data_IF_288491448813
#
_entry.id   IF_288491448813
#
_cell.length_a   1.000
_cell.length_b   1.000
_cell.length_c   1.000
_cell.angle_alpha   90.00
_cell.angle_beta   90.00
_cell.angle_gamma   90.00
#
_symmetry.space_group_name_H-M   'P 1'
#
loop_
_entity.id
_entity.type
_entity.pdbx_description
1 polymer ?
#
# COMPACT_ATOMS: atom_id res chain seq x y z
N UNK A 1 -28.05 19.76 -25.76
CA UNK A 1 -28.23 19.73 -24.06
C UNK A 1 -27.27 18.50 -23.81
N UNK A 2 -26.15 19.52 -23.58
CA UNK A 2 -24.91 18.06 -22.87
C UNK A 2 -25.09 18.54 -21.30
N UNK A 3 -25.26 17.00 -20.59
CA UNK A 3 -26.13 17.14 -19.21
C UNK A 3 -24.99 16.33 -18.77
N UNK A 4 -23.53 15.91 -19.50
CA UNK A 4 -21.96 15.76 -18.35
C UNK A 4 -21.69 16.85 -18.28
N UNK A 5 -21.55 17.25 -16.64
CA UNK A 5 -21.16 18.26 -16.65
C UNK A 5 -19.01 17.57 -16.17
N UNK A 6 -18.11 18.07 -16.95
CA UNK A 6 -16.75 17.22 -16.90
C UNK A 6 -16.73 17.17 -15.37
N UNK A 7 -16.00 15.26 -15.15
CA UNK A 7 -15.53 14.94 -14.14
C UNK A 7 -14.45 15.63 -13.53
N UNK A 8 -14.37 15.99 -12.35
CA UNK A 8 -13.32 17.01 -12.06
C UNK A 8 -11.82 16.45 -12.03
N UNK A 9 -11.27 17.16 -12.62
CA UNK A 9 -9.64 16.95 -13.31
C UNK A 9 -9.05 16.24 -12.05
N UNK A 10 -9.37 16.20 -11.02
CA UNK A 10 -8.62 15.16 -10.12
C UNK A 10 -9.15 14.20 -9.68
N UNK A 11 -10.30 14.17 -9.47
CA UNK A 11 -11.03 12.36 -10.18
C UNK A 11 -10.51 11.36 -10.84
N UNK A 12 -10.22 12.21 -12.21
CA UNK A 12 -9.97 11.83 -13.21
C UNK A 12 -8.12 11.00 -12.77
N UNK A 13 -7.51 11.96 -12.83
CA UNK A 13 -6.22 12.12 -11.98
C UNK A 13 -5.80 10.72 -11.13
N UNK A 14 -6.86 10.62 -9.99
CA UNK A 14 -6.86 9.65 -8.88
C UNK A 14 -7.49 8.59 -9.67
N UNK A 15 -8.07 7.86 -10.71
CA UNK A 15 -8.79 7.02 -11.11
C UNK A 15 -7.80 6.29 -11.78
N UNK A 16 -7.34 7.38 -12.64
CA UNK A 16 -5.83 7.06 -13.73
C UNK A 16 -4.97 6.24 -12.99
N UNK A 17 -4.09 7.20 -11.95
CA UNK A 17 -2.78 6.36 -11.25
C UNK A 17 -3.47 5.39 -10.29
N UNK A 18 -4.78 5.07 -9.94
CA UNK A 18 -4.74 3.92 -9.16
C UNK A 18 -5.45 2.36 -10.31
N UNK A 19 -6.12 2.88 -11.31
CA UNK A 19 -6.14 1.79 -12.55
C UNK A 19 -5.01 1.35 -12.94
N UNK A 20 -4.24 2.92 -13.00
CA UNK A 20 -3.18 1.96 -14.28
C UNK A 20 -2.02 1.04 -12.68
N UNK A 21 -2.10 1.48 -11.99
CA UNK A 21 -1.28 0.59 -10.77
C UNK A 21 -1.80 -0.64 -10.67
N UNK A 22 -3.57 -0.48 -10.58
CA UNK A 22 -4.04 -2.27 -10.53
C UNK A 22 -3.43 -2.76 -12.09
N UNK A 23 -3.85 -2.21 -13.33
CA UNK A 23 -3.75 -2.35 -14.06
C UNK A 23 -2.08 -3.23 -14.79
N UNK A 24 -1.18 -2.90 -14.41
CA UNK A 24 0.03 -2.77 -14.05
C UNK A 24 0.15 -3.82 -12.92
N UNK A 25 -0.14 -4.63 -11.97
CA UNK A 25 -0.15 -5.74 -11.46
C UNK A 25 -1.04 -7.13 -11.71
N UNK A 26 -1.73 -6.47 -13.22
CA UNK A 26 -2.71 -7.67 -13.15
C UNK A 26 -1.89 -8.24 -14.90
N UNK A 27 -1.07 -7.17 -15.31
CA UNK A 27 0.07 -7.35 -16.41
C UNK A 27 0.73 -8.04 -16.26
N UNK A 28 1.41 -7.82 -15.22
CA UNK A 28 2.62 -8.39 -14.19
C UNK A 28 2.40 -9.88 -13.97
N UNK A 29 1.39 -10.07 -13.20
CA UNK A 29 0.80 -11.67 -12.88
C UNK A 29 0.46 -12.20 -14.34
N UNK A 30 -0.30 -11.53 -14.91
CA UNK A 30 -0.62 -12.36 -16.40
C UNK A 30 0.71 -12.71 -17.44
N UNK A 31 1.96 -12.10 -17.27
CA UNK A 31 3.03 -12.47 -17.70
C UNK A 31 3.70 -13.46 -17.06
N UNK A 32 3.87 -13.21 -15.85
CA UNK A 32 4.77 -13.95 -14.78
C UNK A 32 3.79 -15.82 -14.63
N UNK A 33 2.55 -15.80 -14.60
CA UNK A 33 1.89 -16.94 -14.55
C UNK A 33 2.08 -17.46 -16.10
N UNK A 34 1.68 -17.01 -17.09
CA UNK A 34 1.53 -17.87 -18.14
C UNK A 34 2.81 -17.79 -19.26
N UNK A 35 3.53 -16.98 -19.16
CA UNK A 35 4.46 -17.37 -19.94
C UNK A 35 6.12 -17.64 -19.07
N UNK A 36 6.18 -16.76 -18.18
CA UNK A 36 7.72 -17.28 -17.16
C UNK A 36 7.20 -17.98 -16.04
N UNK A 37 5.96 -18.81 -15.86
CA UNK A 37 5.84 -20.03 -15.08
C UNK A 37 6.46 -19.36 -13.51
N UNK A 38 5.97 -17.96 -13.03
CA UNK A 38 5.84 -17.89 -11.94
C UNK A 38 7.81 -17.38 -11.85
N UNK A 39 8.32 -17.13 -12.27
CA UNK A 39 9.90 -16.93 -12.26
C UNK A 39 10.23 -15.36 -11.96
N UNK A 40 9.43 -14.69 -11.96
CA UNK A 40 9.44 -12.70 -11.53
C UNK A 40 9.06 -13.07 -9.83
N UNK A 41 8.74 -14.06 -9.15
CA UNK A 41 8.32 -14.17 -7.49
C UNK A 41 10.03 -14.13 -7.13
N UNK A 42 10.96 -15.05 -7.73
CA UNK A 42 12.06 -14.54 -6.89
C UNK A 42 13.13 -13.41 -6.54
N UNK A 43 12.23 -12.36 -7.37
CA UNK A 43 12.68 -11.15 -6.84
C UNK A 43 12.17 -10.54 -5.69
N UNK A 44 11.49 -11.26 -5.05
CA UNK A 44 10.50 -10.85 -3.64
C UNK A 44 11.91 -10.59 -2.60
N UNK A 45 11.16 -10.03 -1.46
CA UNK A 45 11.59 -10.07 -0.45
C UNK A 45 12.66 -11.41 0.30
N UNK A 46 13.88 -11.34 0.12
CA UNK A 46 14.52 -12.80 1.08
C UNK A 46 15.30 -11.52 2.56
N UNK A 47 14.61 -12.65 3.81
CA UNK A 47 14.87 -11.79 4.85
C UNK A 47 16.87 -12.12 5.37
N UNK A 48 17.35 -10.75 5.01
CA UNK A 48 18.54 -10.31 5.50
C UNK A 48 19.86 -10.98 4.71
N UNK A 49 18.98 -11.47 3.17
CA UNK A 49 20.09 -11.44 2.31
C UNK A 49 19.55 -10.31 1.27
N UNK A 50 21.12 -10.07 1.04
CA UNK A 50 21.64 -8.86 0.08
C UNK A 50 20.70 -8.27 -0.88
N UNK A 51 20.45 -9.60 -1.66
CA UNK A 51 19.52 -10.11 -2.96
C UNK A 51 18.16 -9.67 -2.43
N UNK A 52 17.99 -9.65 -1.01
CA UNK A 52 16.57 -9.82 -0.61
C UNK A 52 16.21 -7.99 -1.09
N UNK A 53 17.22 -7.11 -0.37
CA UNK A 53 17.05 -5.86 -0.24
C UNK A 53 16.19 -5.19 -1.76
N UNK A 54 16.69 -5.89 -2.80
CA UNK A 54 15.73 -5.14 -4.44
C UNK A 54 14.35 -5.26 -3.87
N UNK A 55 13.63 -6.78 -3.86
CA UNK A 55 12.41 -7.13 -3.09
C UNK A 55 11.64 -6.15 -2.43
N UNK A 56 12.91 -4.84 -1.61
CA UNK A 56 11.88 -3.87 -1.13
C UNK A 56 10.88 -3.04 -1.85
N UNK A 57 11.60 -3.20 -3.16
CA UNK A 57 11.32 -1.94 -3.99
C UNK A 57 9.67 -2.79 -5.31
N UNK A 58 10.72 -4.17 -5.52
CA UNK A 58 9.75 -5.15 -6.11
C UNK A 58 8.68 -6.11 -5.36
N UNK A 59 8.73 -6.19 -4.68
CA UNK A 59 7.40 -7.47 -3.92
C UNK A 59 6.36 -7.16 -3.86
N UNK A 60 5.89 -5.56 -3.80
CA UNK A 60 4.56 -4.94 -4.10
C UNK A 60 4.38 -5.12 -4.99
N UNK A 61 4.42 -5.68 -6.30
CA UNK A 61 4.16 -5.47 -7.50
C UNK A 61 4.28 -7.11 -8.38
N UNK A 62 4.75 -7.91 -7.36
CA UNK A 62 4.52 -9.46 -7.37
C UNK A 62 3.62 -10.08 -6.79
N UNK A 63 3.11 -10.86 -7.35
CA UNK A 63 2.22 -11.90 -6.31
C UNK A 63 2.22 -13.44 -7.25
N UNK A 64 1.55 -14.59 -5.92
CA UNK A 64 1.85 -16.07 -6.67
C UNK A 64 0.88 -16.63 -7.28
N UNK A 65 -0.45 -15.79 -6.87
CA UNK A 65 -1.37 -16.69 -7.58
C UNK A 65 -2.12 -15.27 -8.28
N UNK A 66 -3.41 -15.84 -8.92
CA UNK A 66 -4.27 -15.34 -8.86
C UNK A 66 -5.08 -14.34 -8.18
N UNK A 67 -5.46 -15.37 -7.01
CA UNK A 67 -6.50 -15.46 -6.32
C UNK A 67 -5.69 -14.38 -5.10
N UNK A 68 -4.31 -14.41 -4.86
CA UNK A 68 -3.55 -13.36 -4.40
C UNK A 68 -3.76 -11.91 -5.07
N UNK A 69 -3.11 -11.63 -6.08
CA UNK A 69 -3.49 -10.53 -6.50
C UNK A 69 -5.41 -9.68 -6.76
N UNK A 70 -6.53 -11.07 -6.82
CA UNK A 70 -7.34 -10.69 -6.45
C UNK A 70 -7.62 -10.05 -5.15
N UNK A 71 -7.24 -10.60 -4.14
CA UNK A 71 -7.73 -10.64 -2.50
C UNK A 71 -6.93 -9.28 -2.61
N UNK A 72 -6.39 -8.98 -2.28
CA UNK A 72 -5.24 -6.98 -2.69
C UNK A 72 -6.42 -6.28 -3.49
N UNK A 73 -6.67 -6.01 -4.96
CA UNK A 73 -6.78 -5.62 -5.65
C UNK A 73 -7.72 -4.66 -4.99
N UNK A 74 -9.25 -4.82 -4.64
CA UNK A 74 -10.16 -4.42 -3.77
C UNK A 74 -9.55 -3.86 -3.10
N UNK A 75 -9.12 -4.08 -1.79
CA UNK A 75 -8.79 -3.54 -0.64
C UNK A 75 -7.54 -2.18 -1.23
N UNK A 76 -6.76 -2.30 -2.26
CA UNK A 76 -5.76 -1.47 -3.11
C UNK A 76 -6.73 -0.28 -3.26
N UNK A 77 -7.59 -0.62 -3.63
CA UNK A 77 -8.81 0.51 -4.88
C UNK A 77 -9.22 0.99 -3.92
N UNK A 78 -9.69 0.77 -2.78
CA UNK A 78 -10.86 1.03 -2.17
C UNK A 78 -10.00 2.23 -0.70
N UNK A 79 -9.12 1.39 -0.32
CA UNK A 79 -8.34 1.98 1.04
C UNK A 79 -7.52 3.22 0.16
N UNK A 80 -6.67 2.92 -1.07
CA UNK A 80 -6.02 4.23 -1.71
C UNK A 80 -6.75 4.84 -2.34
N UNK A 81 -8.43 4.78 -2.86
CA UNK A 81 -9.35 6.36 -3.26
C UNK A 81 -8.89 6.96 -1.62
N UNK A 82 -9.61 6.11 -0.52
CA UNK A 82 -9.75 6.99 0.61
C UNK A 82 -8.88 7.87 0.84
N UNK A 83 -7.40 7.37 0.82
CA UNK A 83 -6.23 7.85 1.36
C UNK A 83 -6.12 9.29 0.31
N UNK A 84 -6.49 8.94 -0.71
CA UNK A 84 -5.87 10.25 -2.22
C UNK A 84 -7.02 10.93 -1.64
N UNK A 85 -8.24 11.44 -1.37
CA UNK A 85 -9.52 12.33 -0.13
C UNK A 85 -8.78 13.06 0.05
N UNK A 86 -7.30 12.81 1.05
CA UNK A 86 -6.48 13.94 1.50
C UNK A 86 -5.35 14.44 0.59
N UNK A 87 -5.33 14.62 -0.63
CA UNK A 87 -4.51 14.65 -1.85
C UNK A 87 -3.51 14.15 -2.28
N UNK A 88 -2.91 13.92 -3.60
CA UNK A 88 -2.06 13.24 -3.90
C UNK A 88 -0.58 13.54 -2.70
N UNK A 89 -0.72 14.93 -2.71
CA UNK A 89 0.57 14.49 -1.33
C UNK A 89 0.84 13.82 -0.35
N UNK A 90 -0.37 13.45 0.07
CA UNK A 90 -0.52 12.79 1.37
C UNK A 90 -0.75 11.26 0.68
N UNK A 91 -1.31 10.75 -0.33
CA UNK A 91 -1.29 9.59 -0.76
C UNK A 91 0.29 8.83 -1.47
N UNK A 92 1.37 10.03 -1.71
CA UNK A 92 2.47 9.65 -1.87
C UNK A 92 3.22 9.25 -0.42
N UNK A 93 2.65 9.89 0.12
CA UNK A 93 3.97 10.12 1.86
C UNK A 93 3.25 8.61 2.34
N UNK A 94 1.74 8.09 2.73
CA UNK A 94 1.49 7.39 2.75
C UNK A 94 1.98 6.31 2.22
N UNK A 95 1.77 5.92 0.81
CA UNK A 95 2.36 5.11 0.22
C UNK A 95 3.92 4.56 -0.02
N UNK A 96 4.71 5.86 -0.21
CA UNK A 96 6.37 5.20 0.65
C UNK A 96 6.72 5.41 1.62
N UNK A 97 6.03 5.94 2.73
CA UNK A 97 6.33 5.45 4.28
C UNK A 97 5.78 4.33 4.48
N UNK A 98 4.69 3.57 4.31
CA UNK A 98 4.22 2.32 3.90
C UNK A 98 4.89 1.14 3.56
N UNK A 99 5.58 1.35 1.99
CA UNK A 99 6.38 0.40 1.32
C UNK A 99 7.77 0.34 1.73
N UNK A 100 8.34 1.32 2.13
CA UNK A 100 9.79 1.37 2.88
C UNK A 100 9.46 0.49 4.12
N UNK A 101 8.93 0.81 4.83
CA UNK A 101 8.63 0.49 6.34
C UNK A 101 8.31 -1.07 6.62
N UNK A 102 7.15 -1.64 5.40
CA UNK A 102 6.96 -2.67 5.42
C UNK A 102 8.03 -3.63 4.30
N UNK A 103 8.33 -3.25 3.78
CA UNK A 103 9.83 -3.84 2.97
C UNK A 103 10.97 -4.38 4.05
N UNK A 104 11.16 -2.81 4.70
CA UNK A 104 12.17 -3.08 5.50
C UNK A 104 12.05 -4.00 7.18
N UNK A 105 10.57 -3.97 7.57
CA UNK A 105 10.17 -4.56 8.71
C UNK A 105 10.25 -6.19 8.00
N UNK A 106 9.80 -6.68 6.65
CA UNK A 106 10.02 -8.06 6.52
C UNK A 106 11.32 -8.10 6.08
N UNK A 107 12.11 -7.43 5.75
CA UNK A 107 13.93 -7.92 5.23
C UNK A 107 14.38 -8.03 6.80
N UNK A 108 14.12 -7.29 7.73
CA UNK A 108 14.90 -7.29 9.33
C UNK A 108 14.31 -8.87 9.71
N UNK A 109 12.71 -8.83 10.07
CA UNK A 109 12.19 -9.75 10.65
C UNK A 109 11.37 -10.71 9.84
N UNK A 110 11.53 -10.96 9.31
CA UNK A 110 10.83 -12.06 8.26
C UNK A 110 11.51 -13.17 8.66
N UNK A 111 10.83 -14.62 8.23
CA UNK A 111 11.29 -15.93 8.64
C UNK A 111 12.61 -16.02 7.58
N UNK A 112 13.63 -17.03 7.95
CA UNK A 112 15.08 -17.29 7.51
C UNK A 112 13.99 -18.30 6.40
N UNK A 113 14.96 -18.33 4.83
CA UNK A 113 14.26 -19.05 3.76
C UNK A 113 12.97 -18.79 3.18
N UNK A 114 12.33 -17.37 3.43
CA UNK A 114 11.27 -17.54 3.30
C UNK A 114 11.63 -16.10 2.25
N UNK A 115 10.34 -16.46 1.00
CA UNK A 115 9.96 -15.27 0.44
C UNK A 115 8.87 -14.86 0.28
N UNK A 116 9.05 -13.58 0.50
CA UNK A 116 7.88 -12.21 0.48
C UNK A 116 7.54 -11.38 -0.46
N UNK A 117 5.75 -11.47 -1.15
CA UNK A 117 5.80 -10.76 -2.23
C UNK A 117 4.01 -10.26 -2.05
N UNK A 118 3.72 -9.51 -2.73
CA UNK A 118 2.40 -9.07 -2.72
C UNK A 118 2.58 -7.11 -2.22
N UNK A 119 0.96 -7.25 -2.61
CA UNK A 119 0.81 -5.58 -2.12
C UNK A 119 0.24 -5.45 -0.94
N UNK A 120 0.23 -6.51 -0.05
CA UNK A 120 -0.57 -6.25 1.01
C UNK A 120 -0.30 -5.59 2.12
N UNK A 121 1.25 -5.34 2.04
CA UNK A 121 1.79 -4.61 2.95
C UNK A 121 1.46 -3.03 2.98
N UNK A 122 0.78 -2.58 1.46
CA UNK A 122 0.46 -1.31 1.22
C UNK A 122 -0.95 -1.32 1.38
N UNK A 123 -1.95 -2.84 1.37
CA UNK A 123 -2.91 -2.75 1.97
C UNK A 123 -3.10 -2.14 3.44
N UNK A 124 -2.27 -3.09 4.48
CA UNK A 124 -2.23 -2.72 5.65
C UNK A 124 -2.00 -1.79 5.79
N UNK A 125 -1.05 -1.02 5.23
CA UNK A 125 -0.40 0.43 5.95
C UNK A 125 -1.55 1.41 5.36
N UNK A 126 -2.42 1.58 4.53
CA UNK A 126 -3.16 2.26 4.40
C UNK A 126 -4.61 2.32 5.21
N UNK A 127 -4.54 0.64 5.22
CA UNK A 127 -5.78 0.46 6.67
C UNK A 127 -5.50 1.39 7.82
N UNK A 128 -3.78 0.91 8.26
CA UNK A 128 -3.45 1.96 9.76
C UNK A 128 -3.28 3.11 9.24
N UNK A 129 -3.42 3.91 7.98
CA UNK A 129 -2.85 5.42 7.93
C UNK A 129 -4.46 5.61 8.28
N UNK A 130 -5.30 5.34 7.01
CA UNK A 130 -6.63 5.53 7.86
C UNK A 130 -7.62 5.53 8.68
N UNK A 131 -7.16 4.38 10.06
CA UNK A 131 -7.67 4.58 11.24
C UNK A 131 -7.04 5.25 12.20
N UNK A 132 -5.48 5.56 12.04
CA UNK A 132 -5.32 6.61 12.85
C UNK A 132 -4.75 8.22 12.73
N UNK A 133 -5.63 8.38 11.52
CA UNK A 133 -5.77 10.02 11.08
C UNK A 133 -6.44 10.32 11.87
N UNK A 134 -7.84 10.18 12.32
CA UNK A 134 -8.36 10.81 12.79
C UNK A 134 -7.63 11.15 14.39
N UNK A 135 -7.00 10.79 14.64
CA UNK A 135 -6.34 10.22 16.19
C UNK A 135 -5.56 11.47 16.04
N UNK A 136 -4.89 11.71 15.11
CA UNK A 136 -3.56 12.98 14.94
C UNK A 136 -3.62 14.19 14.31
N UNK A 137 -5.40 14.07 13.83
CA UNK A 137 -5.57 15.70 13.10
C UNK A 137 -7.00 16.08 13.89
N UNK A 138 -7.64 15.66 14.73
CA UNK A 138 -8.84 15.92 15.09
C UNK A 138 -10.17 16.43 14.12
N UNK A 139 -10.01 16.10 12.71
CA UNK A 139 -10.92 16.57 11.72
C UNK A 139 -12.17 15.61 11.60
N UNK A 140 -13.06 15.86 11.82
CA UNK A 140 -14.72 15.12 11.81
C UNK A 140 -15.06 14.62 10.22
N UNK A 141 -13.84 14.91 9.20
CA UNK A 141 -14.20 14.16 8.00
C UNK A 141 -13.26 12.68 8.13
N UNK A 142 -11.48 13.06 8.49
CA UNK A 142 -11.36 11.81 8.89
C UNK A 142 -11.77 10.43 9.96
N UNK A 143 -12.62 11.45 10.77
CA UNK A 143 -13.13 10.17 11.69
C UNK A 143 -14.13 9.77 10.97
N UNK A 144 -15.20 10.14 10.15
CA UNK A 144 -16.44 9.45 9.73
C UNK A 144 -15.26 8.43 8.84
N UNK A 145 -14.09 8.98 7.99
CA UNK A 145 -13.54 7.56 7.18
C UNK A 145 -13.17 6.60 8.24
N UNK A 146 -12.11 7.09 8.77
CA UNK A 146 -11.85 5.85 9.89
C UNK A 146 -12.76 5.15 10.61
N UNK A 147 -14.10 5.56 10.68
CA UNK A 147 -15.00 4.70 11.63
C UNK A 147 -15.35 3.74 9.99
N UNK A 148 -16.23 4.16 8.98
CA UNK A 148 -16.18 3.65 7.89
C UNK A 148 -15.15 2.30 7.63
N UNK A 149 -13.90 2.50 7.53
CA UNK A 149 -13.01 2.04 7.05
C UNK A 149 -12.83 0.64 8.37
N UNK A 150 -12.75 1.13 9.56
CA UNK A 150 -13.07 0.23 10.65
C UNK A 150 -14.33 -1.25 10.76
N UNK A 151 -15.46 -0.42 10.51
CA UNK A 151 -16.93 -1.50 9.76
C UNK A 151 -16.25 -1.91 8.99
N UNK A 152 -15.64 -1.65 7.58
CA UNK A 152 -16.00 -2.52 6.60
C UNK A 152 -14.47 -3.45 6.30
N UNK A 153 -13.52 -2.75 7.29
CA UNK A 153 -11.99 -3.69 6.86
C UNK A 153 -11.79 -4.03 8.51
N UNK A 154 -12.36 -3.55 9.39
CA UNK A 154 -12.01 -4.17 10.54
C UNK A 154 -11.30 -5.51 10.94
N UNK A 155 -11.50 -6.44 10.31
CA UNK A 155 -11.49 -7.69 10.59
C UNK A 155 -9.89 -8.20 9.96
N UNK A 156 -9.12 -7.24 8.91
CA UNK A 156 -7.69 -6.69 8.33
C UNK A 156 -6.88 -7.01 9.40
N UNK A 157 -7.50 -6.41 11.00
CA UNK A 157 -6.64 -6.34 11.89
C UNK A 157 -6.14 -8.12 12.35
N UNK A 158 -7.09 -8.89 11.95
CA UNK A 158 -6.11 -10.21 12.57
C UNK A 158 -4.92 -10.93 11.76
N UNK A 159 -5.20 -10.01 10.40
CA UNK A 159 -3.79 -10.29 9.29
C UNK A 159 -2.65 -10.03 9.82
N UNK A 160 -2.14 -9.34 10.91
CA UNK A 160 -1.31 -8.67 11.90
C UNK A 160 -0.56 -9.87 11.98
N UNK A 161 -1.10 -10.77 12.49
CA UNK A 161 -0.77 -11.69 14.10
C UNK A 161 -0.62 -13.38 13.28
N UNK A 162 0.82 -13.66 13.70
CA UNK A 162 1.54 -14.88 13.03
C UNK A 162 0.44 -16.38 12.88
N UNK A 163 -0.79 -16.32 12.90
CA UNK A 163 -2.05 -17.04 13.15
C UNK A 163 -2.17 -17.70 11.54
N UNK A 164 -2.36 -17.71 10.37
CA UNK A 164 -2.42 -17.89 9.52
C UNK A 164 -0.58 -18.85 8.68
N UNK A 165 -0.40 -19.85 8.18
CA UNK A 165 0.55 -20.11 7.32
C UNK A 165 0.73 -19.38 6.38
N UNK A 166 1.37 -19.28 5.11
CA UNK A 166 1.94 -18.89 4.18
C UNK A 166 0.86 -17.61 4.15
N UNK A 167 0.79 -16.76 4.94
CA UNK A 167 0.71 -15.15 4.52
C UNK A 167 2.14 -14.51 5.25
N UNK A 168 2.16 -13.72 4.65
CA UNK A 168 3.39 -12.08 5.28
C UNK A 168 3.04 -11.65 6.15
N UNK A 169 2.54 -12.29 7.41
CA UNK A 169 2.04 -11.10 8.67
C UNK A 169 3.00 -10.21 9.05
N UNK A 170 4.32 -10.58 8.65
CA UNK A 170 5.44 -9.27 8.79
C UNK A 170 5.33 -8.50 7.85
N UNK A 171 4.99 -8.42 6.37
CA UNK A 171 4.65 -7.27 5.86
C UNK A 171 3.30 -6.39 6.15
N UNK A 172 1.92 -7.19 6.60
CA UNK A 172 1.33 -6.75 7.38
C UNK A 172 1.20 -5.89 8.32
N UNK A 173 1.89 -6.49 9.43
CA UNK A 173 1.93 -5.59 10.96
C UNK A 173 3.02 -4.75 10.30
N UNK A 174 4.04 -4.72 9.48
CA UNK A 174 5.00 -3.37 9.72
C UNK A 174 4.39 -2.40 7.84
N UNK A 175 3.43 -3.14 7.51
CA UNK A 175 2.76 -1.90 6.41
C UNK A 175 1.93 -1.35 7.43
N UNK A 176 1.17 -1.89 8.25
CA UNK A 176 0.23 -1.33 9.48
C UNK A 176 0.73 -0.15 10.25
N UNK A 177 2.36 -0.57 10.56
CA UNK A 177 2.87 0.19 11.63
C UNK A 177 3.26 1.76 10.43
N UNK A 178 3.97 1.33 9.17
CA UNK A 178 4.09 2.26 8.17
C UNK A 178 3.26 3.60 8.21
N UNK A 179 2.02 2.90 7.54
CA UNK A 179 1.04 3.41 7.81
C UNK A 179 0.34 4.70 8.78
N UNK A 180 0.50 3.86 10.20
CA UNK A 180 0.35 4.45 11.67
C UNK A 180 1.63 5.85 11.65
N UNK A 181 2.85 5.72 11.41
CA UNK A 181 3.74 6.37 11.60
C UNK A 181 3.42 7.42 10.34
N UNK A 182 3.14 7.43 8.80
CA UNK A 182 2.73 8.20 8.47
C UNK A 182 1.44 9.17 8.65
N UNK A 183 0.89 8.77 9.12
CA UNK A 183 -0.78 9.34 9.20
C UNK A 183 0.51 10.57 10.95
N UNK A 184 0.92 9.82 11.48
CA UNK A 184 1.19 10.81 12.75
C UNK A 184 2.41 11.87 12.28
N UNK A 185 3.15 11.41 11.46
CA UNK A 185 3.70 12.15 11.07
C UNK A 185 3.83 13.15 9.81
N UNK A 186 2.38 13.00 8.96
CA UNK A 186 1.77 13.86 7.70
C UNK A 186 2.38 15.60 7.64
N UNK A 187 2.19 15.90 8.81
CA UNK A 187 2.09 17.53 8.74
C UNK A 187 4.17 17.70 8.24
N UNK A 188 4.66 16.97 9.34
CA UNK A 188 6.36 17.37 9.09
C UNK A 188 6.96 16.77 7.36
N UNK A 189 6.50 15.78 7.03
CA UNK A 189 6.72 14.68 6.04
C UNK A 189 6.26 15.89 4.70
N UNK A 190 5.00 16.07 4.71
CA UNK A 190 4.69 17.35 4.12
C UNK A 190 5.44 18.72 4.04
N UNK A 191 5.67 19.30 4.60
CA UNK A 191 6.71 20.54 4.77
C UNK A 191 8.31 19.90 3.87
N UNK A 192 8.50 18.63 4.44
CA UNK A 192 9.78 17.92 3.99
C UNK A 192 9.57 17.95 2.51
N UNK A 193 8.81 17.51 1.90
CA UNK A 193 8.45 17.55 0.45
C UNK A 193 7.93 18.64 -0.51
N UNK A 194 7.40 19.74 0.15
CA UNK A 194 7.10 20.90 -0.44
C UNK A 194 8.63 21.66 -0.28
N UNK A 195 9.34 21.54 0.12
CA UNK A 195 10.81 22.25 0.66
C UNK A 195 11.92 21.24 -0.73
N UNK A 196 11.96 20.14 -0.62
CA UNK A 196 12.76 19.50 -2.11
C UNK A 196 12.04 19.74 -2.98
N UNK A 197 10.63 20.26 -3.35
CA UNK A 197 9.89 20.39 -4.79
C UNK A 197 10.63 22.21 -4.63
N UNK A 198 10.73 22.81 -3.85
CA UNK A 198 11.30 24.02 -4.18
C UNK A 198 12.67 24.11 -4.24
N UNK A 199 13.55 23.24 -4.02
CA UNK A 199 14.97 23.18 -4.21
C UNK A 199 15.07 22.76 -5.60
N UNK A 200 14.34 22.16 -6.37
CA UNK A 200 14.65 21.15 -7.65
C UNK A 200 13.81 22.29 -8.99
N UNK A 201 13.34 23.39 -8.76
CA UNK A 201 12.97 24.13 -9.52
C UNK A 201 13.81 25.94 -9.72
#
# INVERSE_FOLDING_TARGET
MNLMSPIPDAFQTQAMLLGSFILLLWVLEGIDQLLLQNRLNRFGIRPRHKHGLRGILLAPLLHGTWGHLSANTVPLLVLGWLVMLGGMQEFAIATSTTWIISGLGVWLFGGANTLHIGASGLVFGYFGFLLSRSYFEYDPVSAGISLLVALLYGPLIWGVLPFRRGISWQGHLFGFIGGVLAARHLPELQQWFTTLETMWR
#
